data_IF_579331245867
#
_entry.id   IF_579331245867
#
_cell.length_a   1.000
_cell.length_b   1.000
_cell.length_c   1.000
_cell.angle_alpha   90.00
_cell.angle_beta   90.00
_cell.angle_gamma   90.00
#
_symmetry.space_group_name_H-M   'P 1'
#
loop_
_entity.id
_entity.type
_entity.pdbx_description
1 polymer ?
#
# COMPACT_ATOMS: atom_id res chain seq x y z
N UNK A 1 -18.03 -29.24 21.55
CA UNK A 1 -17.65 -27.82 22.32
C UNK A 1 -18.93 -27.22 21.87
N UNK A 2 -19.70 -26.25 22.35
CA UNK A 2 -20.19 -24.71 21.42
C UNK A 2 -19.57 -23.87 21.34
N UNK A 3 -18.70 -23.43 20.52
CA UNK A 3 -17.87 -22.31 20.05
C UNK A 3 -18.88 -20.70 21.69
N UNK A 4 -18.03 -20.90 21.88
CA UNK A 4 -17.99 -19.41 22.73
C UNK A 4 -18.28 -18.40 22.06
N UNK A 5 -19.48 -17.39 22.42
CA UNK A 5 -20.05 -16.61 21.81
C UNK A 5 -19.41 -15.47 21.71
N UNK A 6 -18.65 -14.91 20.50
CA UNK A 6 -17.54 -13.96 20.11
C UNK A 6 -17.57 -12.68 20.65
N UNK A 7 -18.64 -12.48 21.45
CA UNK A 7 -19.10 -10.96 22.00
C UNK A 7 -19.07 -10.90 23.92
N UNK A 8 -18.73 -12.44 24.43
CA UNK A 8 -18.53 -12.74 25.40
C UNK A 8 -17.42 -11.91 26.05
N UNK A 9 -17.25 -11.27 27.16
CA UNK A 9 -16.07 -10.62 27.91
C UNK A 9 -14.90 -10.95 27.24
N UNK A 10 -14.99 -12.32 27.72
CA UNK A 10 -13.63 -13.32 27.29
C UNK A 10 -13.56 -14.02 25.58
N UNK A 11 -14.68 -13.38 25.04
CA UNK A 11 -14.42 -13.41 23.35
C UNK A 11 -13.49 -13.74 22.88
N UNK A 12 -13.24 -14.08 21.78
CA UNK A 12 -12.16 -13.81 20.67
C UNK A 12 -12.39 -12.21 19.67
N UNK A 13 -13.75 -11.42 20.49
CA UNK A 13 -13.53 -10.19 19.63
C UNK A 13 -12.79 -9.05 21.24
N UNK A 14 -13.55 -9.35 22.16
CA UNK A 14 -12.66 -8.49 23.54
C UNK A 14 -11.11 -9.18 23.73
N UNK A 15 -10.77 -10.44 23.29
CA UNK A 15 -9.45 -10.23 23.60
C UNK A 15 -8.50 -9.19 22.43
N UNK A 16 -9.15 -9.66 21.26
CA UNK A 16 -8.23 -8.88 20.09
C UNK A 16 -8.54 -7.18 20.75
N UNK A 17 -9.99 -6.78 20.54
CA UNK A 17 -10.25 -5.26 21.03
C UNK A 17 -8.85 -4.67 21.96
N UNK A 18 -8.84 -5.55 23.23
CA UNK A 18 -8.20 -5.57 23.94
C UNK A 18 -6.41 -5.43 23.72
N UNK A 19 -6.38 -6.02 22.83
CA UNK A 19 -4.69 -6.39 22.00
C UNK A 19 -4.36 -4.57 20.81
N UNK A 20 -5.52 -4.24 20.93
CA UNK A 20 -5.17 -2.97 19.98
C UNK A 20 -4.28 -1.81 20.18
N UNK A 21 -5.14 -1.83 21.82
CA UNK A 21 -4.75 -0.74 22.80
C UNK A 21 -5.61 0.77 22.45
N UNK A 22 -6.43 1.19 21.23
CA UNK A 22 -6.84 2.17 20.48
C UNK A 22 -8.03 1.65 20.74
N UNK A 23 -9.21 3.11 20.27
CA UNK A 23 -10.31 2.91 19.69
C UNK A 23 -11.11 2.69 18.36
N UNK A 24 -11.95 1.16 18.53
CA UNK A 24 -11.97 1.54 16.94
C UNK A 24 -13.13 2.07 16.37
N UNK A 25 -13.04 2.56 14.90
CA UNK A 25 -13.90 3.12 14.49
C UNK A 25 -15.52 2.48 14.04
N UNK A 26 -16.50 3.19 13.87
CA UNK A 26 -17.94 2.70 13.70
C UNK A 26 -17.68 1.21 12.67
N UNK A 27 -17.17 1.93 11.71
CA UNK A 27 -17.12 0.85 10.47
C UNK A 27 -16.23 0.13 10.41
N UNK A 28 -15.37 -0.20 11.33
CA UNK A 28 -14.78 -1.53 11.82
C UNK A 28 -15.50 -2.27 12.25
N UNK A 29 -16.03 -1.86 13.73
CA UNK A 29 -17.22 -2.64 14.24
C UNK A 29 -18.56 -3.42 13.02
N UNK A 30 -18.54 -2.37 12.61
CA UNK A 30 -19.76 -2.95 11.67
C UNK A 30 -18.98 -4.20 10.85
N UNK A 31 -18.27 -4.10 10.40
CA UNK A 31 -17.01 -5.31 9.58
C UNK A 31 -17.00 -6.49 10.19
N UNK A 32 -16.49 -6.10 11.85
CA UNK A 32 -16.22 -7.38 12.81
C UNK A 32 -17.77 -7.93 13.20
N UNK A 33 -18.83 -7.22 13.06
CA UNK A 33 -20.02 -7.65 13.24
C UNK A 33 -20.76 -8.91 12.38
N UNK A 34 -19.95 -8.59 10.59
CA UNK A 34 -20.64 -9.51 10.21
C UNK A 34 -19.99 -10.42 9.85
N UNK A 35 -18.30 -10.86 10.85
CA UNK A 35 -17.82 -11.82 10.35
C UNK A 35 -18.05 -12.70 11.91
N UNK A 36 -18.36 -12.12 12.45
CA UNK A 36 -18.81 -12.36 14.00
C UNK A 36 -20.10 -13.76 13.65
N UNK A 37 -21.17 -12.90 12.74
CA UNK A 37 -21.95 -14.05 12.57
C UNK A 37 -21.91 -15.02 11.00
N UNK A 38 -20.62 -15.11 11.00
CA UNK A 38 -20.07 -15.98 9.42
C UNK A 38 -20.36 -15.34 8.13
N UNK A 39 -20.93 -14.43 8.26
CA UNK A 39 -21.33 -13.39 6.87
C UNK A 39 -19.76 -12.84 6.16
N UNK A 40 -19.62 -13.12 4.92
CA UNK A 40 -18.69 -12.01 3.84
C UNK A 40 -18.61 -10.70 4.14
N UNK A 41 -17.33 -10.22 3.90
CA UNK A 41 -17.38 -8.55 4.29
C UNK A 41 -16.55 -7.89 3.04
N UNK A 42 -17.47 -6.96 2.70
CA UNK A 42 -16.55 -5.89 1.81
C UNK A 42 -16.48 -4.61 2.06
N UNK A 43 -15.39 -4.13 2.98
CA UNK A 43 -15.08 -3.21 3.01
C UNK A 43 -14.63 -2.04 2.15
N UNK A 44 -14.88 -1.30 1.69
CA UNK A 44 -14.51 -0.09 0.75
C UNK A 44 -14.47 1.32 1.30
N UNK A 45 -12.78 1.77 2.22
CA UNK A 45 -12.58 2.77 2.97
C UNK A 45 -11.41 3.11 2.46
N UNK A 46 -11.06 4.39 2.09
CA UNK A 46 -10.00 5.46 2.29
C UNK A 46 -8.41 4.58 2.30
N UNK A 47 -7.54 4.93 1.87
CA UNK A 47 -5.59 4.66 2.36
C UNK A 47 -5.52 5.32 3.62
N UNK A 48 -5.19 4.60 4.63
CA UNK A 48 -4.98 4.98 5.82
C UNK A 48 -6.04 5.03 6.70
N UNK A 49 -7.70 4.54 6.89
CA UNK A 49 -9.07 4.55 7.42
C UNK A 49 -8.52 3.61 8.51
N UNK A 50 -7.70 2.60 8.31
CA UNK A 50 -7.51 1.12 9.31
C UNK A 50 -7.96 -0.16 8.61
N UNK A 51 -8.66 0.28 7.71
CA UNK A 51 -9.35 -1.44 6.94
C UNK A 51 -8.31 -2.52 6.73
N UNK A 52 -7.51 -2.71 7.40
CA UNK A 52 -6.21 -3.82 7.56
C UNK A 52 -6.93 -4.44 8.96
N UNK A 53 -7.48 -3.67 9.77
CA UNK A 53 -7.73 -4.12 11.56
C UNK A 53 -8.67 -5.06 11.00
N UNK A 54 -9.91 -5.03 9.75
CA UNK A 54 -10.78 -6.01 9.86
C UNK A 54 -10.26 -7.39 9.53
N UNK A 55 -9.25 -7.05 8.31
CA UNK A 55 -8.61 -8.57 8.24
C UNK A 55 -8.04 -9.26 8.99
N UNK A 56 -7.35 -8.44 10.13
CA UNK A 56 -6.43 -8.73 11.51
C UNK A 56 -7.61 -9.49 12.44
N UNK A 57 -8.48 -9.17 12.00
CA UNK A 57 -9.97 -9.63 13.20
C UNK A 57 -10.02 -10.83 12.76
N UNK A 58 -10.40 -10.60 11.19
CA UNK A 58 -11.05 -12.21 10.40
C UNK A 58 -9.55 -13.01 10.55
N UNK A 59 -8.53 -13.01 10.51
CA UNK A 59 -7.21 -13.84 10.77
C UNK A 59 -7.58 -14.60 12.62
N UNK A 60 -7.49 -13.77 13.85
CA UNK A 60 -7.59 -13.82 14.69
C UNK A 60 -8.72 -14.72 15.17
N UNK A 61 -9.82 -14.39 14.51
CA UNK A 61 -11.25 -15.58 14.66
C UNK A 61 -10.94 -16.83 13.90
N UNK A 62 -10.96 -16.99 12.96
CA UNK A 62 -10.00 -18.10 12.25
C UNK A 62 -9.19 -19.00 12.94
N UNK A 63 -8.25 -18.18 13.58
CA UNK A 63 -7.32 -19.15 14.49
C UNK A 63 -7.69 -19.32 15.81
N UNK A 64 -8.42 -18.79 16.51
CA UNK A 64 -9.48 -19.03 17.76
C UNK A 64 -10.46 -20.20 17.00
N UNK A 65 -10.70 -20.56 16.13
CA UNK A 65 -12.05 -21.84 15.84
C UNK A 65 -10.92 -23.07 15.30
N UNK A 66 -9.48 -23.05 15.54
CA UNK A 66 -8.62 -24.27 15.21
C UNK A 66 -8.51 -24.14 13.39
N UNK A 67 -9.47 -23.33 12.57
CA UNK A 67 -9.00 -22.89 11.71
C UNK A 67 -7.50 -22.66 10.72
N UNK A 68 -7.35 -22.18 9.44
CA UNK A 68 -6.91 -21.53 8.82
C UNK A 68 -7.35 -20.22 8.07
N UNK A 69 -6.53 -19.82 8.12
CA UNK A 69 -6.32 -17.68 7.35
C UNK A 69 -5.98 -18.06 6.43
N UNK A 70 -6.30 -17.45 4.74
CA UNK A 70 -5.46 -16.87 3.78
C UNK A 70 -5.81 -15.55 3.51
N UNK A 71 -4.18 -15.06 3.08
CA UNK A 71 -4.27 -13.38 3.13
C UNK A 71 -3.80 -13.13 1.78
N UNK A 72 -4.22 -12.71 0.91
CA UNK A 72 -4.17 -12.81 -0.24
C UNK A 72 -3.71 -11.24 -0.78
N UNK A 73 -2.92 -11.10 -2.00
CA UNK A 73 -2.27 -9.71 -1.98
C UNK A 73 -2.73 -9.94 -3.76
N UNK A 74 -2.66 -8.70 -4.49
CA UNK A 74 -2.01 -8.31 -5.63
C UNK A 74 -0.77 -8.62 -5.84
N UNK A 75 0.19 -8.43 -5.34
CA UNK A 75 1.48 -7.89 -5.65
C UNK A 75 2.11 -8.90 -4.48
N UNK A 76 3.38 -9.01 -5.01
CA UNK A 76 4.42 -9.64 -4.21
C UNK A 76 5.31 -9.22 -2.98
N UNK A 77 5.37 -7.94 -3.20
CA UNK A 77 6.06 -6.56 -2.25
C UNK A 77 4.80 -6.62 -0.99
N UNK A 78 3.88 -6.56 -1.36
CA UNK A 78 2.89 -6.68 -0.81
C UNK A 78 2.81 -7.89 0.39
N UNK A 79 2.79 -9.45 -0.71
CA UNK A 79 2.54 -10.19 0.60
C UNK A 79 3.93 -10.62 0.78
N UNK A 80 5.26 -9.77 1.11
CA UNK A 80 6.53 -9.76 1.51
C UNK A 80 6.17 -8.87 3.28
N UNK A 81 5.55 -7.75 2.97
CA UNK A 81 5.40 -7.13 3.96
C UNK A 81 4.32 -7.28 4.65
N UNK A 82 3.11 -7.89 4.34
CA UNK A 82 2.13 -8.55 5.29
C UNK A 82 2.45 -10.28 5.69
N UNK A 83 3.73 -10.71 5.50
CA UNK A 83 3.98 -12.07 5.82
C UNK A 83 4.91 -11.61 7.07
N UNK A 84 5.84 -10.39 7.05
CA UNK A 84 6.44 -9.79 7.64
C UNK A 84 5.88 -9.45 9.35
N UNK A 85 4.92 -8.31 9.10
CA UNK A 85 3.76 -7.98 9.88
C UNK A 85 2.87 -8.95 10.79
N UNK A 86 2.49 -10.03 10.02
CA UNK A 86 1.79 -11.02 10.73
C UNK A 86 2.63 -12.00 11.49
N UNK A 87 4.02 -12.32 10.86
CA UNK A 87 4.78 -13.31 11.74
C UNK A 87 5.77 -12.71 12.58
N UNK A 88 5.47 -11.48 12.95
CA UNK A 88 5.67 -10.46 14.47
C UNK A 88 4.99 -10.36 14.98
N UNK A 89 3.84 -10.21 14.52
CA UNK A 89 2.27 -10.63 15.51
C UNK A 89 1.52 -11.98 15.93
N UNK A 90 2.01 -12.71 15.11
CA UNK A 90 1.49 -13.83 15.62
C UNK A 90 2.44 -15.42 16.04
N UNK A 91 3.81 -15.02 15.48
CA UNK A 91 5.04 -15.93 15.57
C UNK A 91 5.72 -16.31 14.22
N UNK A 92 6.72 -16.14 13.82
CA UNK A 92 7.18 -16.53 12.67
C UNK A 92 6.68 -18.02 11.92
N UNK A 93 7.14 -19.35 12.98
CA UNK A 93 6.64 -20.64 12.97
C UNK A 93 5.02 -20.52 12.67
N UNK A 94 3.91 -20.21 12.66
CA UNK A 94 2.59 -19.76 12.36
C UNK A 94 2.24 -19.32 11.24
N UNK A 95 3.02 -18.32 10.32
CA UNK A 95 3.32 -17.53 9.12
C UNK A 95 3.76 -18.03 7.96
N UNK A 96 3.32 -18.77 6.64
CA UNK A 96 3.46 -19.01 5.74
C UNK A 96 3.91 -17.96 4.53
N UNK A 97 4.33 -18.26 3.55
CA UNK A 97 4.59 -17.00 2.27
C UNK A 97 4.74 -18.08 1.02
N UNK A 98 3.69 -17.65 0.42
CA UNK A 98 3.47 -18.39 -1.25
C UNK A 98 3.62 -17.27 -2.11
N UNK A 99 4.34 -17.73 -2.50
CA UNK A 99 4.48 -16.67 -4.41
C UNK A 99 5.26 -17.41 -5.33
N UNK A 100 4.93 -16.99 -6.61
CA UNK A 100 5.58 -17.70 -7.83
C UNK A 100 6.73 -18.01 -8.20
N UNK A 101 7.72 -18.11 -6.73
CA UNK A 101 8.90 -18.02 -6.78
C UNK A 101 9.53 -18.81 -5.55
N UNK A 102 8.44 -18.56 -4.64
CA UNK A 102 8.57 -18.56 -2.80
C UNK A 102 7.59 -19.66 -2.40
N UNK A 103 7.94 -20.73 -1.57
CA UNK A 103 7.07 -21.67 -0.52
C UNK A 103 7.81 -21.98 0.51
N UNK A 104 7.37 -21.12 1.92
CA UNK A 104 7.65 -21.61 2.63
C UNK A 104 6.51 -21.70 3.65
N UNK A 105 6.85 -22.49 4.35
CA UNK A 105 5.59 -22.96 5.47
C UNK A 105 4.32 -23.03 5.33
N UNK A 106 3.88 -23.68 4.14
CA UNK A 106 2.81 -23.71 3.35
C UNK A 106 1.30 -24.30 3.78
N UNK A 107 1.62 -24.92 4.82
CA UNK A 107 0.63 -25.79 5.56
C UNK A 107 0.51 -25.24 6.78
N UNK A 108 0.76 -23.50 7.07
CA UNK A 108 0.75 -22.69 8.90
C UNK A 108 -0.40 -22.20 9.07
N UNK A 109 -1.02 -22.08 10.29
CA UNK A 109 -2.47 -21.76 10.15
C UNK A 109 -2.74 -20.32 9.42
N UNK A 110 -1.55 -19.40 9.03
CA UNK A 110 -1.87 -18.15 8.06
C UNK A 110 -1.49 -18.20 7.34
N UNK A 111 -1.55 -18.38 5.52
CA UNK A 111 -0.93 -18.24 5.13
C UNK A 111 -0.90 -16.70 4.07
N UNK A 112 0.27 -16.44 3.70
CA UNK A 112 0.14 -14.77 3.00
C UNK A 112 0.56 -15.64 1.40
N UNK A 113 -0.08 -14.87 0.52
CA UNK A 113 -0.06 -15.45 -0.83
C UNK A 113 -0.66 -14.09 -1.97
N UNK A 114 -0.18 -14.67 -3.19
CA UNK A 114 -0.52 -13.76 -4.29
C UNK A 114 -1.81 -13.91 -4.97
N UNK A 115 -2.93 -13.51 -5.27
CA UNK A 115 -4.43 -14.10 -5.49
C UNK A 115 -4.04 -15.24 -6.64
N UNK A 116 -3.16 -15.22 -7.85
CA UNK A 116 -3.12 -16.08 -8.55
C UNK A 116 -2.49 -17.68 -8.02
N UNK A 117 -1.72 -17.20 -6.82
CA UNK A 117 -1.65 -18.68 -6.21
C UNK A 117 -2.45 -18.98 -5.54
N UNK A 118 -3.38 -18.52 -4.98
CA UNK A 118 -4.56 -18.96 -4.87
C UNK A 118 -5.77 -20.05 -5.20
N UNK A 119 -5.83 -19.17 -6.45
CA UNK A 119 -6.60 -19.65 -7.73
C UNK A 119 -6.05 -20.88 -7.76
N UNK A 120 -4.42 -20.81 -8.79
CA UNK A 120 -4.14 -22.17 -8.71
C UNK A 120 -4.21 -23.67 -7.88
N UNK A 121 -4.34 -22.85 -6.60
CA UNK A 121 -4.20 -24.00 -5.29
C UNK A 121 -5.58 -24.53 -5.43
N UNK A 122 -6.80 -23.53 -5.93
CA UNK A 122 -8.45 -23.96 -5.89
C UNK A 122 -8.20 -24.88 -7.36
N UNK A 123 -7.42 -24.24 -8.15
CA UNK A 123 -8.02 -24.96 -9.94
C UNK A 123 -7.18 -27.08 -9.56
N UNK A 124 -6.22 -26.78 -8.46
CA UNK A 124 -5.77 -28.11 -8.18
C UNK A 124 -5.96 -28.99 -7.49
N UNK A 125 -6.75 -28.41 -6.70
CA UNK A 125 -7.71 -28.96 -5.70
C UNK A 125 -6.99 -29.46 -4.05
N UNK A 126 -5.89 -28.21 -3.88
CA UNK A 126 -4.97 -28.91 -3.00
C UNK A 126 -5.33 -29.30 -1.73
N UNK A 127 -4.56 -30.21 -0.99
CA UNK A 127 -5.12 -30.07 0.71
C UNK A 127 -4.99 -29.37 1.68
N UNK A 128 -3.79 -28.06 0.92
CA UNK A 128 -3.54 -26.67 1.93
C UNK A 128 -4.99 -25.91 1.93
N UNK A 129 -5.77 -26.41 1.28
CA UNK A 129 -7.55 -25.84 1.21
C UNK A 129 -7.84 -26.45 2.68
N UNK A 130 -7.90 -27.81 2.73
CA UNK A 130 -8.52 -28.16 4.01
C UNK A 130 -8.80 -26.98 5.06
N UNK A 131 -9.27 -27.06 5.93
CA UNK A 131 -9.55 -26.31 7.09
C UNK A 131 -9.73 -24.75 6.98
N UNK A 132 -9.58 -24.12 5.82
CA UNK A 132 -9.78 -22.84 5.88
C UNK A 132 -11.02 -22.31 6.16
N UNK A 133 -10.90 -20.95 6.61
CA UNK A 133 -12.31 -20.75 7.14
C UNK A 133 -12.41 -19.23 6.48
N UNK A 134 -11.49 -18.58 6.37
CA UNK A 134 -11.23 -17.09 5.73
C UNK A 134 -10.12 -16.71 4.84
N UNK A 135 -10.70 -16.38 3.78
CA UNK A 135 -9.92 -15.80 2.47
C UNK A 135 -9.67 -13.84 3.06
N UNK A 136 -8.85 -13.90 3.24
CA UNK A 136 -8.62 -11.66 2.89
C UNK A 136 -8.48 -11.79 1.49
N UNK A 137 -8.92 -11.10 0.98
CA UNK A 137 -8.57 -10.54 -0.17
C UNK A 137 -8.44 -8.59 -0.65
N UNK A 138 -6.81 -8.55 -0.09
CA UNK A 138 -6.60 -7.21 0.03
C UNK A 138 -6.72 -6.52 -1.65
N UNK A 139 -7.15 -5.43 -1.45
CA UNK A 139 -6.43 -4.18 -2.47
C UNK A 139 -7.65 -5.03 -3.68
N UNK A 140 -8.93 -5.79 -3.44
CA UNK A 140 -9.92 -6.09 -4.08
C UNK A 140 -10.29 -5.83 -5.47
N UNK A 141 -10.50 -4.20 -5.44
CA UNK A 141 -10.41 -3.36 -6.64
C UNK A 141 -9.34 -3.59 -7.51
N UNK A 142 -8.63 -4.51 -7.87
CA UNK A 142 -7.46 -5.25 -8.42
C UNK A 142 -8.70 -6.06 -9.51
N UNK A 143 -10.13 -6.22 -9.00
CA UNK A 143 -10.66 -7.16 -10.11
C UNK A 143 -11.31 -6.43 -11.08
N UNK A 144 -10.99 -4.80 -11.34
CA UNK A 144 -11.71 -4.30 -12.38
C UNK A 144 -10.26 -3.90 -13.59
N UNK A 145 -9.09 -4.92 -13.29
CA UNK A 145 -8.19 -5.03 -14.76
C UNK A 145 -8.53 -5.30 -15.25
N UNK A 146 -8.34 -5.02 -16.27
CA UNK A 146 -8.75 -5.92 -17.93
C UNK A 146 -8.30 -6.58 -17.92
N UNK A 147 -6.93 -7.37 -17.35
CA UNK A 147 -5.71 -8.04 -17.73
C UNK A 147 -5.92 -9.39 -16.47
N UNK A 148 -5.98 -9.30 -15.36
CA UNK A 148 -5.73 -9.71 -14.39
C UNK A 148 -7.49 -10.06 -13.29
N UNK A 149 -8.37 -9.37 -13.66
CA UNK A 149 -9.33 -9.34 -12.99
C UNK A 149 -10.01 -10.72 -12.84
N UNK A 150 -9.77 -11.09 -13.55
CA UNK A 150 -10.80 -13.13 -13.78
C UNK A 150 -9.83 -13.71 -12.43
N UNK A 151 -8.58 -13.42 -12.23
CA UNK A 151 -7.71 -14.22 -11.47
C UNK A 151 -9.17 -14.03 -9.74
N UNK A 152 -9.08 -12.96 -9.30
CA UNK A 152 -10.47 -13.00 -8.53
C UNK A 152 -11.42 -13.27 -8.48
N UNK A 153 -12.20 -13.07 -9.68
CA UNK A 153 -13.37 -13.55 -9.95
C UNK A 153 -13.22 -15.13 -10.01
N UNK A 154 -12.63 -15.88 -10.30
CA UNK A 154 -11.86 -17.43 -10.06
C UNK A 154 -12.13 -17.72 -8.93
N UNK A 155 -11.20 -16.95 -7.73
CA UNK A 155 -11.08 -17.27 -6.77
C UNK A 155 -12.44 -16.89 -6.06
N UNK A 156 -13.04 -16.49 -6.33
CA UNK A 156 -14.28 -16.11 -5.51
C UNK A 156 -15.38 -17.35 -5.84
N UNK A 157 -15.39 -17.39 -7.06
CA UNK A 157 -16.38 -18.64 -7.69
C UNK A 157 -16.06 -20.07 -7.35
N UNK A 158 -14.75 -20.26 -6.99
CA UNK A 158 -14.19 -21.95 -7.25
C UNK A 158 -13.86 -21.97 -5.17
N UNK A 159 -13.23 -20.86 -4.64
CA UNK A 159 -13.55 -21.26 -3.22
C UNK A 159 -14.91 -22.32 -2.34
N UNK A 160 -14.09 -23.45 -1.39
CA UNK A 160 -15.22 -23.94 -1.18
C UNK A 160 -16.52 -23.61 -0.24
N UNK A 161 -17.11 -24.01 -0.42
CA UNK A 161 -18.75 -23.09 0.70
C UNK A 161 -18.24 -23.19 1.78
N UNK A 162 -18.66 -22.29 2.81
CA UNK A 162 -18.98 -21.93 3.78
C UNK A 162 -17.23 -21.03 4.15
N UNK A 163 -16.44 -20.62 3.49
CA UNK A 163 -15.32 -20.08 3.71
C UNK A 163 -15.70 -18.52 3.71
N UNK A 164 -15.39 -17.77 4.70
CA UNK A 164 -15.56 -16.13 4.69
C UNK A 164 -14.92 -15.41 4.28
N UNK A 165 -15.13 -14.54 2.98
CA UNK A 165 -14.54 -13.51 2.46
C UNK A 165 -14.37 -12.22 2.83
N UNK A 166 -13.00 -11.61 3.15
CA UNK A 166 -13.21 -10.62 3.66
C UNK A 166 -12.06 -9.87 2.65
N UNK A 167 -13.16 -8.52 2.09
CA UNK A 167 -12.41 -8.25 0.98
C UNK A 167 -12.16 -6.72 0.85
N UNK A 168 -11.14 -6.29 0.92
CA UNK A 168 -10.90 -4.68 1.02
C UNK A 168 -10.29 -4.21 0.01
N UNK A 169 -11.22 -2.69 0.17
CA UNK A 169 -10.93 -1.86 -1.39
C UNK A 169 -10.38 -0.93 -1.08
N UNK A 170 -9.81 0.04 -1.67
CA UNK A 170 -9.66 1.42 -1.56
C UNK A 170 -11.17 1.73 -1.93
N UNK A 171 -11.53 3.02 -1.65
CA UNK A 171 -13.03 3.90 -1.68
C UNK A 171 -13.27 3.56 -3.56
N UNK A 172 -14.65 3.18 -3.53
CA UNK A 172 -14.82 2.62 -4.95
C UNK A 172 -16.49 2.72 -4.96
N UNK A 173 -16.85 4.03 -6.16
CA UNK A 173 -18.02 4.41 -6.54
C UNK A 173 -19.10 3.12 -6.82
N UNK A 174 -18.80 2.08 -6.70
CA UNK A 174 -19.77 1.00 -7.36
C UNK A 174 -19.83 -0.21 -6.10
N UNK A 175 -19.13 0.01 -5.50
CA UNK A 175 -19.12 -0.31 -4.09
C UNK A 175 -20.33 -1.89 -3.85
N UNK A 176 -21.48 -0.78 -3.73
CA UNK A 176 -23.26 -1.63 -3.82
C UNK A 176 -23.28 -2.33 -4.54
N UNK A 177 -23.03 -2.21 -6.29
CA UNK A 177 -23.01 -3.22 -7.21
C UNK A 177 -21.81 -4.43 -7.27
N UNK A 178 -20.70 -4.54 -6.77
CA UNK A 178 -19.81 -4.95 -6.52
C UNK A 178 -20.63 -6.11 -4.89
N UNK A 179 -20.90 -5.48 -4.59
CA UNK A 179 -21.13 -6.69 -2.97
C UNK A 179 -22.80 -6.82 -3.55
N UNK A 180 -23.59 -6.46 -4.16
CA UNK A 180 -24.46 -7.64 -4.81
C UNK A 180 -24.19 -8.43 -5.86
N UNK A 181 -23.20 -8.38 -6.39
CA UNK A 181 -22.19 -9.59 -6.96
C UNK A 181 -21.71 -10.44 -5.95
N UNK A 182 -20.92 -10.22 -4.79
CA UNK A 182 -20.23 -10.88 -4.29
C UNK A 182 -21.49 -11.97 -3.41
N UNK A 183 -22.51 -11.14 -3.27
CA UNK A 183 -23.84 -11.84 -2.24
C UNK A 183 -24.57 -12.79 -3.75
N UNK A 184 -24.64 -13.17 -4.91
CA UNK A 184 -24.79 -13.93 -5.34
C UNK A 184 -23.99 -15.38 -5.21
N UNK A 185 -22.78 -15.02 -5.34
CA UNK A 185 -21.76 -15.98 -5.65
C UNK A 185 -21.41 -16.65 -4.39
N UNK A 186 -21.42 -15.74 -3.28
CA UNK A 186 -20.80 -16.54 -1.63
C UNK A 186 -21.79 -16.22 -0.66
N UNK A 187 -23.11 -15.67 -0.79
CA UNK A 187 -23.84 -15.71 -0.21
C UNK A 187 -23.90 -14.63 0.73
N UNK A 188 -24.70 -14.49 2.00
CA UNK A 188 -24.60 -13.19 2.39
C UNK A 188 -23.71 -12.55 2.71
N UNK A 189 -23.29 -11.05 2.45
CA UNK A 189 -22.16 -10.52 2.11
C UNK A 189 -22.51 -8.89 2.49
N UNK A 190 -22.03 -8.94 3.60
CA UNK A 190 -21.80 -7.39 4.10
C UNK A 190 -21.38 -5.91 3.47
N UNK A 191 -21.46 -5.20 2.88
CA UNK A 191 -21.25 -3.85 2.44
C UNK A 191 -21.22 -2.82 3.47
N UNK A 192 -19.50 -2.44 3.65
CA UNK A 192 -19.47 -1.22 4.67
C UNK A 192 -18.31 -0.68 4.23
N UNK A 193 -19.35 0.83 3.84
CA UNK A 193 -18.38 1.85 3.33
C UNK A 193 -17.86 3.03 4.46
N UNK A 194 -16.66 3.35 4.31
CA UNK A 194 -16.26 4.35 5.16
C UNK A 194 -15.46 5.46 3.80
N UNK A 195 -16.23 6.82 4.49
CA UNK A 195 -15.56 7.94 3.20
C UNK A 195 -14.99 8.76 4.25
N UNK A 196 -15.20 9.15 5.44
CA UNK A 196 -14.44 9.94 6.34
C UNK A 196 -12.33 9.57 5.65
N UNK A 197 -11.91 10.65 5.40
CA UNK A 197 -10.64 10.45 5.24
C UNK A 197 -9.61 10.71 6.73
N UNK A 198 -8.63 10.08 7.71
CA UNK A 198 -8.18 10.65 8.59
C UNK A 198 -7.21 11.94 8.42
N UNK A 199 -6.65 11.60 7.58
CA UNK A 199 -5.50 12.86 6.59
C UNK A 199 -6.39 13.54 5.48
N UNK A 200 -6.70 14.69 5.54
CA UNK A 200 -7.31 15.42 4.68
C UNK A 200 -6.68 15.60 3.38
N UNK A 201 -6.71 15.61 2.30
CA UNK A 201 -6.64 15.49 0.79
C UNK A 201 -6.79 17.26 0.11
N UNK A 202 -5.34 17.48 0.09
CA UNK A 202 -5.20 19.11 -0.54
C UNK A 202 -4.92 19.26 -1.92
N UNK A 203 -5.88 19.71 -2.50
CA UNK A 203 -5.34 19.12 -4.41
C UNK A 203 -4.63 20.27 -4.62
N UNK A 204 -3.42 20.66 -5.29
CA UNK A 204 -2.95 22.05 -5.55
C UNK A 204 -2.22 22.07 -6.89
N UNK A 205 -2.21 22.40 -8.36
CA UNK A 205 -1.75 22.74 -9.41
C UNK A 205 -0.44 23.78 -8.69
N UNK A 206 0.64 23.37 -9.56
CA UNK A 206 1.60 24.10 -9.37
C UNK A 206 2.28 24.22 -11.17
N UNK A 207 2.64 25.35 -11.11
CA UNK A 207 2.99 26.28 -12.35
C UNK A 207 4.17 27.53 -11.91
N UNK A 208 5.35 27.51 -12.99
CA UNK A 208 6.27 28.23 -12.94
C UNK A 208 6.31 29.28 -13.84
N UNK A 209 6.92 30.20 -13.60
CA UNK A 209 6.83 31.24 -15.16
C UNK A 209 8.28 31.77 -15.31
N UNK A 210 8.12 31.67 -16.79
CA UNK A 210 9.67 31.84 -16.95
C UNK A 210 10.24 33.15 -17.00
N UNK A 211 11.40 33.34 -16.28
CA UNK A 211 12.07 34.33 -16.23
C UNK A 211 11.58 34.53 -14.66
N UNK A 212 11.06 34.34 -13.95
CA UNK A 212 11.26 34.59 -12.51
C UNK A 212 11.35 33.47 -12.05
N UNK A 213 11.72 33.60 -10.82
CA UNK A 213 12.27 32.56 -9.81
C UNK A 213 11.05 31.97 -9.11
N UNK A 214 10.98 30.87 -8.34
CA UNK A 214 10.10 30.04 -7.60
C UNK A 214 9.11 29.30 -8.56
N UNK A 215 8.25 28.69 -7.29
CA UNK A 215 6.77 28.22 -7.99
C UNK A 215 5.33 28.95 -7.35
N UNK A 216 4.38 28.93 -8.36
CA UNK A 216 3.32 29.46 -7.68
C UNK A 216 2.35 28.10 -7.79
N UNK A 217 1.75 27.08 -6.33
CA UNK A 217 0.96 27.01 -5.99
C UNK A 217 -0.21 27.45 -6.11
N UNK A 218 -1.45 26.98 -6.00
CA UNK A 218 -2.71 26.91 -6.29
C UNK A 218 -3.68 26.41 -5.62
N UNK A 219 -4.48 26.15 -5.06
CA UNK A 219 -5.77 24.96 -4.88
C UNK A 219 -6.05 24.79 -6.07
N UNK A 220 -6.54 23.39 -6.52
CA UNK A 220 -6.83 23.08 -7.98
C UNK A 220 -8.70 23.51 -7.74
N UNK A 221 -8.85 23.97 -6.36
CA UNK A 221 -10.47 23.90 -6.07
C UNK A 221 -10.63 24.70 -5.47
N UNK A 222 -11.60 25.73 -5.36
CA UNK A 222 -11.89 26.44 -4.20
C UNK A 222 -13.41 26.71 -4.33
N UNK A 223 -14.27 26.20 -2.78
CA UNK A 223 -15.61 26.02 -2.63
C UNK A 223 -15.93 24.80 -3.76
N UNK A 224 -15.06 24.01 -3.91
CA UNK A 224 -16.10 22.75 -4.74
C UNK A 224 -15.98 22.61 -6.15
N UNK A 225 -15.65 24.14 -6.79
CA UNK A 225 -15.77 24.28 -7.76
C UNK A 225 -13.91 24.37 -8.57
N UNK A 226 -13.68 24.17 -9.86
CA UNK A 226 -12.36 24.50 -10.46
C UNK A 226 -11.99 25.96 -10.44
N UNK A 227 -10.67 26.21 -9.74
CA UNK A 227 -10.33 27.41 -9.34
C UNK A 227 -10.29 28.30 -10.15
N UNK A 228 -11.05 29.48 -10.51
CA UNK A 228 -10.85 30.51 -11.84
C UNK A 228 -9.36 30.94 -11.99
N UNK A 229 -8.72 31.22 -10.82
CA UNK A 229 -6.94 31.53 -10.78
C UNK A 229 -6.65 30.41 -11.82
N UNK A 230 -6.31 29.25 -11.79
CA UNK A 230 -5.90 28.30 -12.68
C UNK A 230 -6.44 28.31 -13.79
N UNK A 231 -7.83 28.31 -14.12
CA UNK A 231 -8.01 27.87 -15.35
C UNK A 231 -7.95 29.12 -16.32
N UNK A 232 -7.22 30.39 -15.74
CA UNK A 232 -6.92 31.72 -16.28
C UNK A 232 -5.28 31.39 -16.57
N UNK A 233 -4.85 30.90 -16.10
CA UNK A 233 -3.37 30.62 -15.91
C UNK A 233 -3.47 29.32 -17.64
N UNK A 234 -4.31 28.22 -17.68
CA UNK A 234 -4.47 27.19 -18.92
C UNK A 234 -4.64 27.89 -20.33
N UNK A 235 -6.01 28.79 -19.77
CA UNK A 235 -6.18 29.65 -20.94
C UNK A 235 -5.06 30.41 -21.33
N UNK A 236 -4.01 31.14 -20.84
CA UNK A 236 -3.46 31.99 -21.13
C UNK A 236 -2.14 31.51 -21.80
N UNK A 237 -1.59 29.79 -21.48
CA UNK A 237 -0.85 29.21 -22.11
C UNK A 237 -1.19 28.43 -23.29
N UNK A 238 -2.27 28.23 -23.63
CA UNK A 238 -2.91 28.20 -24.96
C UNK A 238 -2.87 29.54 -25.89
N UNK A 239 -3.27 30.61 -25.64
CA UNK A 239 -3.33 32.10 -26.66
C UNK A 239 -1.91 32.34 -26.48
N UNK A 240 -0.83 32.45 -25.86
CA UNK A 240 0.38 33.21 -25.98
C UNK A 240 1.55 31.84 -26.80
N UNK A 241 2.06 32.56 -27.68
CA UNK A 241 3.03 32.26 -28.84
C UNK A 241 4.18 32.30 -28.02
N UNK A 242 4.51 32.71 -26.96
CA UNK A 242 5.51 32.66 -26.39
C UNK A 242 5.11 32.12 -25.03
N UNK A 243 4.76 31.02 -24.69
CA UNK A 243 4.45 30.02 -23.08
C UNK A 243 5.19 30.99 -22.20
N UNK A 244 4.85 32.06 -21.28
CA UNK A 244 5.11 32.66 -20.29
C UNK A 244 5.37 31.68 -18.74
N UNK A 245 4.39 30.32 -19.18
CA UNK A 245 4.17 29.35 -18.00
C UNK A 245 4.85 28.14 -18.54
N UNK A 246 5.14 27.79 -17.48
CA UNK A 246 6.33 25.99 -17.79
C UNK A 246 5.95 25.24 -16.82
N UNK A 247 5.94 24.29 -17.09
CA UNK A 247 6.17 23.02 -15.28
C UNK A 247 6.94 23.67 -14.77
N UNK A 248 6.85 23.46 -13.44
CA UNK A 248 8.25 23.84 -12.64
C UNK A 248 9.14 22.47 -13.04
N UNK A 249 10.79 22.90 -12.63
CA UNK A 249 11.77 21.95 -12.39
C UNK A 249 10.96 21.14 -11.00
N UNK A 250 11.34 20.17 -11.34
CA UNK A 250 11.59 18.50 -9.69
C UNK A 250 11.98 19.78 -8.60
N UNK A 251 12.95 19.87 -8.44
CA UNK A 251 14.23 21.17 -7.90
C UNK A 251 13.32 22.40 -7.12
N UNK A 252 12.68 22.76 -8.33
CA UNK A 252 12.07 23.65 -7.65
C UNK A 252 10.57 23.84 -6.96
N UNK A 253 9.66 22.12 -7.57
CA UNK A 253 8.59 22.03 -6.70
C UNK A 253 9.74 21.51 -5.11
N UNK A 254 10.26 20.51 -4.62
CA UNK A 254 10.95 19.89 -3.71
C UNK A 254 11.51 20.86 -2.81
N UNK A 255 12.10 22.37 -3.97
CA UNK A 255 12.19 23.53 -2.49
C UNK A 255 11.28 24.00 -1.98
N UNK A 256 10.28 24.12 -2.86
CA UNK A 256 8.66 25.04 -2.16
C UNK A 256 8.17 24.31 -1.33
N UNK A 257 8.12 22.85 -1.23
CA UNK A 257 7.87 21.72 -0.10
C UNK A 257 8.09 21.68 1.06
N UNK A 258 9.90 22.41 0.70
CA UNK A 258 10.59 22.07 1.72
C UNK A 258 10.81 23.72 2.46
N UNK A 259 10.68 24.49 2.06
CA UNK A 259 10.07 25.87 2.69
C UNK A 259 9.02 25.95 3.30
N UNK A 260 8.01 25.03 2.37
CA UNK A 260 6.78 25.37 3.10
C UNK A 260 6.34 24.35 4.59
N UNK A 261 7.61 23.36 4.88
CA UNK A 261 7.67 22.56 5.92
C UNK A 261 6.50 21.33 5.69
N UNK A 262 6.31 20.86 4.10
CA UNK A 262 5.19 19.86 3.20
C UNK A 262 6.58 18.94 3.05
N UNK A 263 7.59 18.49 3.50
CA UNK A 263 8.24 17.06 2.92
C UNK A 263 7.97 16.19 4.58
N UNK A 264 8.40 14.72 4.25
CA UNK A 264 8.41 14.10 3.05
C UNK A 264 7.38 14.25 1.93
N UNK A 265 8.33 13.83 0.65
CA UNK A 265 6.91 14.15 -0.41
C UNK A 265 7.58 12.70 -1.66
N UNK A 266 6.53 12.61 -2.01
CA UNK A 266 6.64 11.00 -3.15
C UNK A 266 6.27 11.85 -4.30
N UNK A 267 7.18 11.91 -5.47
CA UNK A 267 6.62 12.38 -7.08
C UNK A 267 6.47 10.95 -7.84
N UNK A 268 5.46 10.67 -8.33
CA UNK A 268 5.14 9.34 -9.21
C UNK A 268 5.46 9.83 -10.74
N UNK A 269 6.33 8.90 -11.02
CA UNK A 269 6.62 9.17 -12.12
C UNK A 269 6.78 7.57 -12.69
N UNK A 270 6.07 7.45 -14.48
CA UNK A 270 5.91 6.14 -14.74
C UNK A 270 6.60 5.62 -15.75
N UNK A 271 7.79 6.21 -15.56
CA UNK A 271 9.44 5.30 -16.31
C UNK A 271 10.60 4.92 -14.91
N UNK A 272 10.82 3.85 -15.00
CA UNK A 272 12.14 3.62 -14.60
C UNK A 272 12.92 4.57 -14.49
N UNK A 273 13.28 4.95 -15.82
CA UNK A 273 14.87 5.60 -16.27
C UNK A 273 14.50 7.08 -16.09
N UNK A 274 13.38 7.61 -16.02
CA UNK A 274 12.75 8.87 -15.66
C UNK A 274 12.82 9.18 -14.45
N UNK A 275 12.48 7.90 -13.34
CA UNK A 275 12.75 7.73 -12.04
C UNK A 275 14.01 8.44 -11.77
N UNK A 276 14.94 7.55 -12.38
CA UNK A 276 16.56 7.89 -12.06
C UNK A 276 17.04 8.91 -12.53
N UNK A 277 16.87 9.45 -13.45
CA UNK A 277 16.78 10.90 -14.04
C UNK A 277 16.11 12.09 -13.24
N UNK A 278 15.16 11.93 -13.26
CA UNK A 278 14.42 12.98 -11.61
C UNK A 278 15.68 12.78 -10.86
N UNK A 279 16.11 11.56 -9.99
CA UNK A 279 16.87 12.18 -8.76
C UNK A 279 18.37 12.67 -9.47
N UNK A 280 18.68 12.12 -9.88
CA UNK A 280 20.11 12.96 -10.54
C UNK A 280 19.80 14.10 -11.03
N UNK A 281 19.04 14.79 -11.21
CA UNK A 281 18.61 15.97 -11.88
C UNK A 281 18.36 16.93 -10.17
N UNK A 282 17.89 16.87 -9.26
CA UNK A 282 17.56 16.96 -8.08
C UNK A 282 18.73 17.26 -7.78
N UNK A 283 19.88 16.06 -7.58
CA UNK A 283 20.95 16.56 -7.06
C UNK A 283 21.99 17.47 -7.79
N UNK A 284 22.05 16.81 -9.46
CA UNK A 284 22.59 18.25 -9.90
C UNK A 284 22.66 19.62 -9.95
N UNK A 285 21.15 19.74 -9.64
CA UNK A 285 20.29 21.14 -9.14
C UNK A 285 20.79 21.68 -7.59
N UNK A 286 21.73 21.11 -7.14
CA UNK A 286 22.41 21.02 -5.88
C UNK A 286 21.39 21.06 -4.47
N UNK A 287 20.39 20.50 -4.77
CA UNK A 287 19.29 20.28 -3.22
C UNK A 287 19.90 19.47 -2.39
N UNK A 288 19.93 19.33 -1.17
CA UNK A 288 20.45 19.17 -0.19
C UNK A 288 19.56 18.84 0.85
N UNK A 289 18.46 18.10 1.33
CA UNK A 289 17.63 18.18 2.54
C UNK A 289 17.73 17.69 3.64
N UNK A 290 19.15 17.31 3.72
CA UNK A 290 19.65 16.22 4.77
C UNK A 290 20.57 17.16 5.78
N UNK A 291 20.73 17.15 7.42
CA UNK A 291 21.71 17.87 7.65
C UNK A 291 22.72 16.65 7.65
N UNK A 292 24.37 17.03 7.94
CA UNK A 292 25.43 15.97 9.06
C UNK A 292 25.17 14.84 9.38
N UNK A 293 24.52 14.94 10.72
CA UNK A 293 24.39 13.72 11.34
C UNK A 293 23.40 12.71 10.34
N UNK A 294 22.54 12.99 9.74
CA UNK A 294 21.39 12.29 8.74
C UNK A 294 22.32 11.54 7.95
N UNK A 295 23.09 12.44 6.86
CA UNK A 295 23.82 11.59 6.14
C UNK A 295 24.68 10.86 6.40
N UNK A 296 25.83 11.07 7.88
CA UNK A 296 26.27 9.73 8.59
C UNK A 296 25.42 8.81 8.62
N UNK A 297 24.28 8.95 9.33
CA UNK A 297 23.56 7.61 9.38
C UNK A 297 23.21 6.85 8.10
N UNK A 298 22.79 7.65 6.75
CA UNK A 298 22.40 7.31 5.63
C UNK A 298 23.36 6.15 5.31
N UNK A 299 24.61 6.90 5.43
CA UNK A 299 25.86 6.22 5.36
C UNK A 299 25.98 4.54 5.82
N UNK A 300 26.13 4.75 7.13
CA UNK A 300 25.81 3.58 7.95
C UNK A 300 24.69 2.63 7.09
N UNK A 301 23.11 2.73 7.06
CA UNK A 301 22.34 2.21 6.20
C UNK A 301 22.86 1.51 5.26
N UNK A 302 23.18 2.10 4.44
CA UNK A 302 23.52 1.59 2.88
C UNK A 302 24.60 0.82 2.63
N UNK A 303 25.77 1.14 3.46
CA UNK A 303 26.92 0.64 3.76
C UNK A 303 26.46 -0.84 4.32
N UNK A 304 25.87 -1.07 5.24
CA UNK A 304 25.07 -2.12 5.95
C UNK A 304 24.14 -3.36 4.93
N UNK A 305 23.21 -2.11 3.83
CA UNK A 305 22.21 -2.50 3.26
C UNK A 305 23.50 -3.29 1.95
N UNK A 306 24.55 -3.13 1.53
CA UNK A 306 25.09 -3.92 0.31
C UNK A 306 26.40 -4.16 0.66
N UNK A 307 26.71 -4.58 1.79
CA UNK A 307 27.63 -5.23 2.40
C UNK A 307 28.70 -6.70 1.68
N UNK A 308 26.70 -7.40 1.27
CA UNK A 308 27.22 -8.67 0.86
C UNK A 308 27.61 -8.80 -1.18
N UNK A 309 27.71 -6.83 -1.28
CA UNK A 309 28.27 -6.48 -2.83
C UNK A 309 29.71 -6.95 -3.05
N UNK A 310 30.31 -7.40 -3.84
CA UNK A 310 31.54 -6.76 -4.67
C UNK A 310 31.25 -5.50 -5.17
N UNK A 311 32.67 -4.40 -5.06
CA UNK A 311 33.68 -3.55 -5.60
C UNK A 311 32.53 -3.75 -6.90
N UNK A 312 33.05 -4.90 -7.87
CA UNK A 312 32.64 -4.49 -9.46
C UNK A 312 31.02 -4.75 -9.69
N UNK A 313 30.23 -5.39 -8.78
CA UNK A 313 29.08 -5.62 -8.95
C UNK A 313 28.57 -3.49 -8.44
N UNK A 314 28.55 -3.04 -7.24
CA UNK A 314 28.63 -1.78 -6.86
C UNK A 314 28.71 -0.46 -7.94
N UNK A 315 30.46 -0.91 -8.69
CA UNK A 315 30.28 0.08 -9.60
C UNK A 315 29.26 -0.04 -11.31
N UNK A 316 29.03 -1.52 -11.40
CA UNK A 316 28.38 -1.95 -11.91
C UNK A 316 27.01 -1.54 -12.23
N UNK A 317 26.55 -1.23 -11.22
CA UNK A 317 24.99 -0.57 -10.49
C UNK A 317 25.36 0.70 -10.03
N UNK A 318 26.12 1.07 -10.47
CA UNK A 318 25.85 2.94 -10.50
C UNK A 318 25.74 3.25 -8.79
N UNK A 319 26.59 2.61 -8.05
CA UNK A 319 26.27 2.98 -6.11
C UNK A 319 26.76 4.14 -6.16
N UNK A 320 28.07 4.76 -6.86
CA UNK A 320 28.37 6.31 -6.08
C UNK A 320 27.06 7.12 -6.61
N UNK A 321 26.76 7.45 -7.57
CA UNK A 321 25.34 8.18 -7.60
C UNK A 321 24.01 8.02 -7.00
N UNK A 322 23.68 6.95 -6.97
CA UNK A 322 22.94 6.61 -5.94
C UNK A 322 23.19 6.77 -4.54
N UNK A 323 24.14 6.32 -4.21
CA UNK A 323 24.65 6.94 -2.39
C UNK A 323 24.72 8.25 -2.14
N UNK A 324 25.06 9.24 -3.47
CA UNK A 324 25.12 10.53 -3.30
C UNK A 324 24.09 11.12 -3.26
N UNK A 325 22.79 10.46 -4.13
CA UNK A 325 21.62 11.15 -3.69
C UNK A 325 20.80 10.84 -2.70
N UNK A 326 20.80 9.88 -2.43
CA UNK A 326 20.47 9.50 -0.31
C UNK A 326 20.80 10.44 0.39
N UNK A 327 22.34 10.28 0.52
CA UNK A 327 23.44 11.30 1.05
C UNK A 327 22.59 13.04 1.18
N UNK A 328 21.75 13.25 -0.18
CA UNK A 328 21.29 14.48 -0.56
C UNK A 328 19.88 14.48 0.28
N UNK A 329 19.32 13.19 0.73
CA UNK A 329 17.84 13.05 0.98
C UNK A 329 16.71 12.53 0.03
N UNK A 330 17.58 12.53 -1.53
CA UNK A 330 16.62 12.09 -1.70
C UNK A 330 16.63 10.88 -2.65
N UNK A 331 15.85 9.88 -3.30
CA UNK A 331 15.92 8.45 -4.13
C UNK A 331 14.86 7.98 -4.66
N UNK A 332 15.32 7.44 -5.86
CA UNK A 332 14.65 7.00 -6.64
C UNK A 332 13.79 5.49 -6.27
N UNK A 333 12.65 5.06 -6.18
CA UNK A 333 12.18 3.91 -5.86
C UNK A 333 11.35 3.25 -7.48
N UNK A 334 11.69 2.18 -7.63
CA UNK A 334 11.39 1.34 -8.73
C UNK A 334 11.58 -0.14 -8.44
N UNK A 335 10.88 -1.12 -9.49
CA UNK A 335 10.80 -2.05 -9.70
C UNK A 335 12.60 -2.74 -10.41
N UNK A 336 13.39 -1.64 -11.14
CA UNK A 336 14.28 -1.75 -11.43
C UNK A 336 16.06 -2.16 -10.48
N UNK A 337 15.27 -1.42 -9.34
CA UNK A 337 16.53 -1.69 -8.29
C UNK A 337 16.74 -2.84 -8.07
N UNK A 338 17.66 -3.17 -7.65
CA UNK A 338 18.60 -4.23 -6.63
C UNK A 338 17.53 -4.04 -5.51
N UNK A 339 17.63 -5.87 -4.94
CA UNK A 339 16.82 -5.37 -3.58
C UNK A 339 17.50 -5.24 -2.70
N UNK A 340 19.42 -5.14 -2.20
CA UNK A 340 20.08 -4.09 -1.36
C UNK A 340 19.50 -2.81 -1.46
N UNK A 341 19.74 -2.11 -2.89
CA UNK A 341 19.10 -0.62 -2.98
C UNK A 341 17.99 -0.54 -2.45
N UNK A 342 16.91 -1.48 -3.04
CA UNK A 342 15.48 -0.87 -2.80
C UNK A 342 15.41 -1.07 -0.82
N UNK A 343 15.80 -2.15 -0.58
CA UNK A 343 15.71 -1.70 0.85
C UNK A 343 16.83 -0.99 1.96
N UNK A 344 17.38 -0.59 0.99
CA UNK A 344 18.34 0.46 2.19
C UNK A 344 17.17 2.12 1.33
N UNK A 345 17.12 2.12 0.40
CA UNK A 345 16.08 3.05 0.20
C UNK A 345 14.84 2.97 1.41
N UNK A 346 14.26 2.21 1.78
CA UNK A 346 12.51 1.71 2.25
C UNK A 346 13.10 2.08 4.19
N UNK A 347 14.45 1.48 4.31
CA UNK A 347 15.08 1.50 5.74
C UNK A 347 15.11 3.51 5.87
N UNK A 348 15.69 3.76 4.89
CA UNK A 348 15.99 5.60 5.00
C UNK A 348 14.68 6.46 4.95
N UNK A 349 13.84 5.85 4.33
CA UNK A 349 12.66 6.47 4.46
C UNK A 349 11.54 6.42 5.84
N UNK A 350 11.86 5.31 6.10
CA UNK A 350 10.83 4.46 7.16
C UNK A 350 11.70 5.41 8.54
N UNK A 351 13.08 5.59 8.56
CA UNK A 351 13.82 6.63 9.62
C UNK A 351 13.28 7.80 9.38
N UNK A 352 12.97 8.78 8.31
CA UNK A 352 12.63 9.59 8.22
C UNK A 352 13.62 10.82 7.91
N UNK A 353 14.83 9.98 6.75
CA UNK A 353 15.96 10.30 6.16
C UNK A 353 15.33 10.67 4.94
N UNK A 354 14.90 10.05 4.36
CA UNK A 354 14.39 11.12 3.44
C UNK A 354 13.55 12.17 2.85
N UNK A 355 13.43 12.97 2.07
CA UNK A 355 12.51 13.82 2.32
C UNK A 355 11.61 14.04 1.51
#
# INVERSE_FOLDING_TARGET
VTPADPRSEDGPRARFERSIGFTLDPFQHRAMDAIDRGESVLVSAPTGSGKTLVADYAVARALDAGGKAFYTTPIKALSNQKFAELGARYGAHRVGLLTGDISHQPGAPIVVMTTEVLRNMLFARSTLLDDLQVVILDEVHYLQDPYRGSVWEEVLVLSPPGVVFVSLSATVNNAKDFGRWLTSVRGTTRVVVETHRPVTLHHHYAVAERGRDGVAVLPLLRNGAPNPDGLKLDERRKRSVHQRFRAPRRSEVVEYLHAAGMLPAITFIFSRAACDDATRQVVDDGLRLTTDAERARIRSLVESSVERLSDDDLRTLGYGPWSAALEAGVAPHHAGLVPAFRQAVERCFSEGLLK
#
